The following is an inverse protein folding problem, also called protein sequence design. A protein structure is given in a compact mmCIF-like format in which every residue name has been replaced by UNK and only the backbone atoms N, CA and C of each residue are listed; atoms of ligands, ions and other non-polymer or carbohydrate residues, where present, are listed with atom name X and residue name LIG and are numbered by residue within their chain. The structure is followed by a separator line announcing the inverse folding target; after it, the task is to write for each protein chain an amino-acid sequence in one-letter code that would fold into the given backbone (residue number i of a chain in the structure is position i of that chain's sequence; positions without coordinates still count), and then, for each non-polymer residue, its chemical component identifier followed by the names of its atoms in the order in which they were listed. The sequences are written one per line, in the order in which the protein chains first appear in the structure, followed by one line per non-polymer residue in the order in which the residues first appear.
data_IF_809511590085
#
_entry.id   IF_809511590085
#
_cell.length_a   1.000
_cell.length_b   1.000
_cell.length_c   1.000
_cell.angle_alpha   90.00
_cell.angle_beta   90.00
_cell.angle_gamma   90.00
#
_symmetry.space_group_name_H-M   'P 1'
#
loop_
_entity.id
_entity.type
_entity.pdbx_description
1 polymer ?
#
# COMPACT_ATOMS: atom_id res chain seq x y z
N UNK A 1 3.36 15.18 5.97
CA UNK A 1 2.85 16.13 6.68
C UNK A 1 1.34 15.06 6.93
N UNK A 2 0.94 14.84 8.13
CA UNK A 2 -0.18 13.90 8.53
C UNK A 2 -1.34 14.43 7.84
N UNK A 3 -2.37 13.34 7.13
CA UNK A 3 -3.95 13.72 6.43
C UNK A 3 -3.37 14.29 5.12
N UNK A 4 -2.41 14.23 4.24
CA UNK A 4 -2.37 14.42 2.96
C UNK A 4 -3.06 13.92 1.88
N UNK A 5 -3.76 14.76 1.34
CA UNK A 5 -4.74 14.30 0.43
C UNK A 5 -4.30 14.86 -0.81
N UNK A 6 -4.15 13.31 -1.78
CA UNK A 6 -4.19 13.40 -3.24
C UNK A 6 -5.16 12.71 -3.86
N UNK A 7 -5.25 14.05 -5.12
CA UNK A 7 -6.66 13.80 -5.56
C UNK A 7 -6.90 12.44 -6.67
N UNK A 8 -5.46 12.86 -7.40
CA UNK A 8 -5.30 11.75 -8.20
C UNK A 8 -4.15 10.42 -7.87
N UNK A 9 -3.06 9.92 -9.02
CA UNK A 9 -2.48 8.92 -8.68
C UNK A 9 -1.50 9.68 -7.66
N UNK A 10 -0.77 8.76 -7.12
CA UNK A 10 0.70 8.63 -6.45
C UNK A 10 1.45 7.61 -6.53
N UNK A 11 2.72 8.17 -6.77
CA UNK A 11 3.34 7.47 -7.88
C UNK A 11 5.05 7.38 -6.97
N UNK A 12 5.42 6.47 -6.13
CA UNK A 12 6.91 6.60 -4.92
C UNK A 12 7.56 4.94 -5.16
N UNK A 13 7.27 4.83 -6.61
CA UNK A 13 8.08 3.59 -7.31
C UNK A 13 9.55 3.82 -7.38
N UNK A 14 10.10 2.59 -6.81
CA UNK A 14 11.44 2.49 -6.36
C UNK A 14 12.25 3.72 -5.43
N UNK A 15 11.16 4.43 -4.56
CA UNK A 15 11.42 5.02 -3.16
C UNK A 15 12.33 4.18 -1.96
N UNK A 16 13.48 3.77 -2.19
CA UNK A 16 14.04 2.19 -1.28
C UNK A 16 14.32 2.78 0.15
N UNK A 17 14.33 4.44 0.00
CA UNK A 17 14.41 4.96 1.68
C UNK A 17 12.92 5.47 1.70
N UNK A 18 12.30 4.44 1.26
CA UNK A 18 10.76 5.00 2.21
C UNK A 18 10.27 3.78 3.33
N UNK A 19 10.38 4.15 4.46
CA UNK A 19 10.29 3.27 5.49
C UNK A 19 8.48 2.97 5.86
N UNK A 20 8.13 4.12 6.05
CA UNK A 20 6.51 4.20 6.03
C UNK A 20 5.84 5.67 5.70
N UNK A 21 4.53 5.18 5.08
CA UNK A 21 3.69 6.57 4.84
C UNK A 21 3.35 7.28 5.95
N UNK A 22 2.92 8.85 5.66
CA UNK A 22 2.14 9.61 6.84
C UNK A 22 0.50 8.92 7.37
N UNK A 23 0.48 9.17 8.65
CA UNK A 23 -0.64 9.06 8.92
C UNK A 23 -1.64 9.32 8.07
N UNK A 24 -2.54 9.15 7.87
CA UNK A 24 -4.22 10.07 7.43
C UNK A 24 -3.68 10.20 5.61
N UNK A 25 -2.76 9.31 5.27
CA UNK A 25 -2.74 9.71 3.88
C UNK A 25 -4.16 8.82 2.69
N UNK A 26 -4.76 9.87 2.60
CA UNK A 26 -5.95 9.35 1.22
C UNK A 26 -5.23 9.60 -0.43
N UNK A 27 -5.37 8.55 -1.25
CA UNK A 27 -5.21 8.73 -2.98
C UNK A 27 -6.46 8.47 -3.27
N UNK A 28 -6.81 9.49 -4.41
CA UNK A 28 -8.09 9.45 -4.90
C UNK A 28 -7.72 8.26 -5.73
N UNK A 29 -6.59 7.95 -6.63
CA UNK A 29 -6.24 7.56 -7.94
C UNK A 29 -5.48 6.01 -7.27
N UNK A 30 -4.44 5.53 -8.32
CA UNK A 30 -3.67 4.75 -7.62
C UNK A 30 -2.53 5.36 -6.68
N UNK A 31 -1.99 4.12 -6.23
CA UNK A 31 -1.03 4.44 -5.31
C UNK A 31 0.02 3.47 -5.71
N UNK A 32 1.20 3.87 -6.24
CA UNK A 32 2.21 3.00 -6.55
C UNK A 32 3.51 3.03 -6.01
N UNK A 33 3.80 2.01 -5.00
CA UNK A 33 5.03 1.89 -4.22
C UNK A 33 5.78 0.94 -4.56
N UNK A 34 5.78 0.15 -6.26
CA UNK A 34 6.67 -0.52 -6.78
C UNK A 34 8.42 -0.59 -6.15
N UNK A 35 8.86 -1.60 -5.66
CA UNK A 35 10.31 -1.80 -5.61
C UNK A 35 10.91 -0.52 -3.99
N UNK A 36 9.68 -0.48 -3.18
CA UNK A 36 10.02 0.21 -2.19
C UNK A 36 10.27 -0.71 -0.69
N UNK A 37 11.94 -1.29 -1.03
CA UNK A 37 12.30 -2.39 -0.75
C UNK A 37 12.74 -2.58 1.25
N UNK A 38 12.74 -0.81 1.59
CA UNK A 38 12.77 -0.72 3.18
C UNK A 38 11.51 -0.82 3.39
N UNK A 39 9.99 -0.53 3.25
CA UNK A 39 8.79 -0.14 3.36
C UNK A 39 8.34 -1.43 4.29
N UNK A 40 8.15 -1.07 5.66
CA UNK A 40 7.80 -1.92 6.94
C UNK A 40 6.53 -2.35 6.58
N UNK A 41 5.54 -1.49 6.90
CA UNK A 41 4.13 -1.20 6.86
C UNK A 41 3.57 -0.40 6.40
N UNK A 42 2.22 -0.25 5.97
CA UNK A 42 1.65 1.06 5.63
C UNK A 42 0.36 1.70 7.10
N UNK A 43 0.15 2.83 7.18
CA UNK A 43 -0.42 3.43 7.92
C UNK A 43 -2.03 2.66 7.89
N UNK A 44 -2.36 2.72 9.24
CA UNK A 44 -3.63 1.47 9.38
C UNK A 44 -4.74 2.35 8.55
N UNK A 45 -4.85 3.47 8.52
CA UNK A 45 -5.95 4.29 7.95
C UNK A 45 -5.77 4.65 6.46
N UNK A 46 -5.06 4.16 5.47
CA UNK A 46 -4.63 4.22 4.20
C UNK A 46 -6.21 3.86 3.25
N UNK A 47 -6.65 4.79 2.58
CA UNK A 47 -7.19 4.52 1.57
C UNK A 47 -7.04 5.17 0.74
N UNK A 48 -7.44 3.91 -0.35
CA UNK A 48 -7.03 4.18 -2.25
C UNK A 48 -8.13 3.74 -2.66
N UNK A 49 -8.58 4.77 -3.59
CA UNK A 49 -10.06 5.00 -4.00
C UNK A 49 -9.75 4.12 -5.45
N UNK A 50 -8.22 4.09 -5.92
CA UNK A 50 -7.73 2.94 -7.19
C UNK A 50 -7.22 1.96 -6.65
N UNK A 51 -6.12 1.46 -7.37
CA UNK A 51 -5.62 0.40 -7.35
C UNK A 51 -4.38 0.33 -6.28
N UNK A 52 -3.62 -0.51 -5.66
CA UNK A 52 -2.33 0.07 -4.79
C UNK A 52 -1.58 -1.38 -5.19
N UNK A 53 0.12 -0.90 -5.86
CA UNK A 53 0.97 -1.75 -5.85
C UNK A 53 2.17 -1.66 -5.13
N UNK A 54 2.11 -2.81 -4.53
CA UNK A 54 3.40 -2.86 -3.61
C UNK A 54 3.93 -3.83 -3.75
N UNK A 55 4.36 -4.59 -5.41
CA UNK A 55 5.30 -5.63 -6.02
C UNK A 55 6.97 -5.14 -5.63
N UNK A 56 7.33 -6.07 -5.25
CA UNK A 56 8.78 -6.13 -4.94
C UNK A 56 8.67 -5.56 -3.66
N UNK A 57 7.76 -5.42 -2.52
CA UNK A 57 8.20 -4.67 -1.09
C UNK A 57 8.92 -5.97 -0.01
N UNK A 58 10.03 -6.30 -0.31
CA UNK A 58 10.40 -7.31 0.25
C UNK A 58 10.58 -7.12 1.75
N UNK A 59 10.71 -6.21 2.01
CA UNK A 59 10.67 -5.70 3.83
C UNK A 59 9.33 -5.62 4.33
N UNK A 60 8.14 -5.55 3.56
CA UNK A 60 7.19 -5.45 4.63
C UNK A 60 6.52 -6.74 4.59
N UNK A 61 6.05 -6.72 6.05
CA UNK A 61 5.89 -8.33 6.96
C UNK A 61 4.50 -8.13 6.91
N UNK A 62 3.79 -6.96 7.13
CA UNK A 62 1.98 -7.07 7.27
C UNK A 62 1.59 -6.15 6.50
N UNK A 63 -0.16 -6.15 6.26
CA UNK A 63 -0.55 -5.33 5.69
C UNK A 63 -1.81 -4.35 7.05
N UNK A 64 -1.90 -3.06 7.58
CA UNK A 64 -2.77 -3.38 8.23
C UNK A 64 -3.85 -3.73 8.14
N UNK A 65 -4.90 -3.91 9.66
CA UNK A 65 -6.10 -4.63 9.46
C UNK A 65 -7.46 -3.78 8.64
N UNK A 66 -7.28 -2.62 8.72
CA UNK A 66 -7.80 -0.91 8.40
C UNK A 66 -7.75 -1.06 6.77
N UNK A 67 -6.95 -1.38 6.25
CA UNK A 67 -6.84 -1.28 4.65
C UNK A 67 -7.89 -1.56 3.93
N UNK A 68 -7.79 0.11 2.92
CA UNK A 68 -9.17 0.01 2.41
C UNK A 68 -8.24 0.21 0.66
N UNK A 69 -8.78 -1.04 0.13
CA UNK A 69 -8.36 -0.52 -1.63
C UNK A 69 -9.16 -0.14 -2.60
N UNK A 70 -10.37 0.87 -3.26
CA UNK A 70 -11.38 0.23 -3.77
C UNK A 70 -11.57 -0.54 -5.07
N UNK A 71 -10.01 -1.24 -5.67
CA UNK A 71 -9.71 -1.51 -6.90
C UNK A 71 -8.68 -2.56 -6.73
N UNK A 72 -7.46 -2.78 -6.95
CA UNK A 72 -6.80 -4.08 -6.84
C UNK A 72 -5.79 -4.07 -6.27
N UNK A 73 -5.61 -4.82 -5.22
CA UNK A 73 -4.12 -5.26 -4.66
C UNK A 73 -2.85 -5.81 -5.18
N UNK A 74 -1.99 -5.31 -5.28
CA UNK A 74 -0.70 -6.46 -6.34
C UNK A 74 -0.21 -6.46 -4.94
N UNK A 75 0.75 -7.58 -4.95
CA UNK A 75 1.49 -7.80 -3.73
C UNK A 75 2.61 -8.64 -4.17
N UNK A 76 2.79 -8.82 -5.63
CA UNK A 76 4.05 -10.00 -6.37
C UNK A 76 5.35 -9.33 -5.87
N UNK A 77 6.08 -10.70 -5.46
CA UNK A 77 7.61 -10.28 -4.81
C UNK A 77 7.74 -9.81 -3.07
N UNK A 78 6.45 -9.44 -2.52
CA UNK A 78 6.63 -9.34 -1.01
C UNK A 78 6.74 -10.42 -0.79
N UNK A 79 8.03 -10.84 -0.49
CA UNK A 79 8.59 -12.41 0.11
C UNK A 79 8.50 -12.03 1.52
N UNK A 80 9.04 -10.84 2.37
CA UNK A 80 8.21 -11.08 3.71
C UNK A 80 6.66 -10.99 3.91
N UNK A 81 5.86 -10.79 3.36
CA UNK A 81 4.51 -10.83 3.76
C UNK A 81 3.93 -12.15 3.62
N UNK A 82 3.98 -12.57 4.62
CA UNK A 82 3.36 -14.13 4.87
C UNK A 82 1.64 -14.27 5.28
N UNK A 83 1.03 -13.46 5.88
CA UNK A 83 -0.42 -13.46 5.50
C UNK A 83 -0.98 -12.12 5.50
N UNK A 84 -2.36 -12.55 5.07
CA UNK A 84 -2.96 -10.86 4.53
C UNK A 84 -3.93 -10.92 5.96
N UNK A 85 -4.07 -9.52 7.02
CA UNK A 85 -4.94 -9.58 8.08
C UNK A 85 -6.71 -9.98 7.70
N UNK A 86 -7.30 -10.51 8.68
CA UNK A 86 -8.74 -10.11 8.68
C UNK A 86 -9.18 -9.04 8.70
N UNK A 87 -10.13 -8.99 7.20
CA UNK A 87 -10.93 -7.66 7.33
C UNK A 87 -10.50 -6.89 5.94
N UNK A 88 -9.22 -7.28 5.32
CA UNK A 88 -9.36 -6.32 4.36
C UNK A 88 -10.13 -5.92 3.44
N UNK A 89 -10.65 -4.73 3.10
CA UNK A 89 -11.71 -4.29 2.16
C UNK A 89 -11.22 -3.65 0.75
N UNK A 90 -11.07 -4.78 0.17
CA UNK A 90 -10.31 -4.75 -1.47
C UNK A 90 -11.72 -4.99 -2.34
N UNK A 91 -12.03 -3.93 -3.48
CA UNK A 91 -13.03 -4.15 -3.95
C UNK A 91 -12.91 -5.04 -5.77
N UNK A 92 -11.60 -4.74 -5.86
CA UNK A 92 -10.55 -5.59 -6.97
C UNK A 92 -10.48 -6.92 -6.38
N UNK A 93 -9.36 -7.48 -7.31
CA UNK A 93 -8.20 -8.79 -7.11
C UNK A 93 -7.55 -7.84 -6.67
N UNK A 94 -6.83 -9.81 -5.34
CA UNK A 94 -5.42 -9.74 -4.92
C UNK A 94 -4.90 -10.15 -5.91
N UNK A 95 -3.40 -9.76 -6.56
CA UNK A 95 -2.42 -10.76 -7.08
C UNK A 95 -1.03 -10.74 -6.37
N UNK A 96 -0.93 -12.16 -6.12
CA UNK A 96 0.30 -12.09 -5.13
C UNK A 96 2.09 -12.82 -5.77
#
# INVERSE_FOLDING_TARGET
PAGLVVGGQLDLRGCTGLESLSAGLEVGGNLFLTDCDQLKSLPADLEVNGSLSLSGCTSLTSLPVGLVVKRDLILGGCTGLKSLPAGLKIGGKIYR
#
